data_IF_592188448310
#
_entry.id   IF_592188448310
#
_cell.length_a   1.000
_cell.length_b   1.000
_cell.length_c   1.000
_cell.angle_alpha   90.00
_cell.angle_beta   90.00
_cell.angle_gamma   90.00
#
_symmetry.space_group_name_H-M   'P 1'
#
loop_
_entity.id
_entity.type
_entity.pdbx_description
1 polymer ?
#
# COMPACT_ATOMS: atom_id res chain seq x y z
N UNK A 1 -49.31 -39.93 29.99
CA UNK A 1 -48.85 -38.60 29.68
C UNK A 1 -47.95 -38.66 27.97
N UNK A 2 -47.82 -39.40 26.93
CA UNK A 2 -47.39 -39.33 26.21
C UNK A 2 -46.22 -38.70 25.10
N UNK A 3 -44.83 -38.45 25.66
CA UNK A 3 -43.92 -37.07 25.34
C UNK A 3 -43.09 -37.91 24.02
N UNK A 4 -43.91 -38.39 22.49
CA UNK A 4 -43.54 -38.82 21.63
C UNK A 4 -43.21 -38.15 20.61
N UNK A 5 -43.98 -36.96 20.84
CA UNK A 5 -43.61 -36.06 19.65
C UNK A 5 -42.58 -34.84 20.01
N UNK A 6 -42.17 -34.41 21.79
CA UNK A 6 -41.11 -34.10 21.93
C UNK A 6 -39.63 -34.92 21.41
N UNK A 7 -39.81 -36.28 21.53
CA UNK A 7 -38.38 -36.98 21.56
C UNK A 7 -38.37 -37.04 20.48
N UNK A 8 -39.34 -37.14 19.49
CA UNK A 8 -39.33 -36.78 17.99
C UNK A 8 -38.27 -36.10 17.34
N UNK A 9 -38.68 -34.31 18.10
CA UNK A 9 -38.68 -32.88 18.06
C UNK A 9 -37.12 -32.80 18.23
N UNK A 10 -36.86 -33.47 19.82
CA UNK A 10 -35.29 -32.93 20.17
C UNK A 10 -34.31 -34.30 19.55
N UNK A 11 -34.12 -35.58 19.12
CA UNK A 11 -33.57 -36.55 18.91
C UNK A 11 -32.44 -36.14 17.46
N UNK A 12 -32.87 -34.99 16.54
CA UNK A 12 -32.23 -34.57 15.62
C UNK A 12 -30.99 -33.54 16.10
N UNK A 13 -32.17 -32.95 17.08
CA UNK A 13 -30.54 -31.65 17.82
C UNK A 13 -29.46 -32.42 18.55
N UNK A 14 -29.18 -33.72 18.61
CA UNK A 14 -28.16 -34.50 19.08
C UNK A 14 -27.73 -34.81 18.31
N UNK A 15 -27.77 -34.55 16.96
CA UNK A 15 -26.66 -35.69 15.97
C UNK A 15 -25.36 -34.56 15.42
N UNK A 16 -24.47 -35.26 15.14
CA UNK A 16 -23.56 -34.31 14.99
C UNK A 16 -23.42 -33.93 13.47
N UNK A 17 -22.92 -32.89 13.25
CA UNK A 17 -22.95 -32.45 12.15
C UNK A 17 -24.49 -30.96 11.83
N UNK A 18 -25.27 -30.83 12.65
CA UNK A 18 -26.62 -30.12 12.90
C UNK A 18 -26.03 -28.98 12.41
N UNK A 19 -26.96 -27.67 11.49
CA UNK A 19 -27.10 -26.78 11.03
C UNK A 19 -27.30 -25.70 12.35
N UNK A 20 -26.14 -26.09 13.06
CA UNK A 20 -25.88 -24.73 14.41
C UNK A 20 -25.51 -24.58 15.36
N UNK A 21 -24.24 -26.13 14.73
CA UNK A 21 -22.68 -26.29 15.33
C UNK A 21 -21.41 -25.13 14.94
N UNK A 22 -21.45 -24.34 16.08
CA UNK A 22 -20.26 -23.54 15.28
C UNK A 22 -18.72 -24.05 16.10
N UNK A 23 -18.93 -25.43 15.62
CA UNK A 23 -17.12 -25.85 15.85
C UNK A 23 -16.32 -24.49 14.80
N UNK A 24 -16.12 -23.44 15.80
CA UNK A 24 -15.20 -22.81 14.49
C UNK A 24 -13.49 -22.82 14.59
N UNK A 25 -13.32 -23.16 13.26
CA UNK A 25 -11.73 -23.77 13.09
C UNK A 25 -11.33 -22.56 13.07
N UNK A 26 -10.26 -22.37 13.71
CA UNK A 26 -9.42 -21.17 13.94
C UNK A 26 -8.55 -20.82 12.29
N UNK A 27 -8.95 -20.47 11.32
CA UNK A 27 -8.27 -19.92 10.20
C UNK A 27 -7.03 -19.12 10.57
N UNK A 28 -6.93 -18.60 11.93
CA UNK A 28 -6.25 -17.21 11.53
C UNK A 28 -4.91 -16.73 12.53
N UNK A 29 -4.95 -18.51 13.00
CA UNK A 29 -3.39 -18.50 13.90
C UNK A 29 -2.37 -18.94 12.60
N UNK A 30 -2.65 -19.94 11.76
CA UNK A 30 -1.90 -20.66 10.61
C UNK A 30 -1.14 -18.86 9.94
N UNK A 31 -1.84 -18.37 9.37
CA UNK A 31 -1.37 -17.04 8.89
C UNK A 31 -0.58 -15.75 9.23
N UNK A 32 -1.06 -15.93 10.66
CA UNK A 32 -0.11 -15.11 11.69
C UNK A 32 1.69 -15.93 11.90
N UNK A 33 1.36 -17.33 12.09
CA UNK A 33 2.58 -17.87 11.54
C UNK A 33 3.72 -17.69 10.59
N UNK A 34 2.56 -17.83 9.43
CA UNK A 34 3.30 -17.89 8.21
C UNK A 34 4.06 -16.42 8.18
N UNK A 35 3.41 -15.31 8.07
CA UNK A 35 3.21 -13.94 7.76
C UNK A 35 4.98 -14.19 8.98
N UNK A 36 4.96 -14.14 10.21
CA UNK A 36 6.06 -14.44 11.35
C UNK A 36 7.06 -14.82 10.56
N UNK A 37 7.25 -16.12 9.88
CA UNK A 37 8.31 -16.35 9.02
C UNK A 37 8.87 -15.72 8.00
N UNK A 38 8.02 -15.05 7.11
CA UNK A 38 8.03 -14.50 6.25
C UNK A 38 9.23 -13.30 6.22
N UNK A 39 8.59 -12.88 7.75
CA UNK A 39 9.66 -11.31 8.16
C UNK A 39 11.29 -11.82 8.12
N UNK A 40 11.35 -13.21 9.40
CA UNK A 40 12.86 -13.64 9.55
C UNK A 40 13.48 -13.92 8.21
N UNK A 41 12.43 -14.42 7.06
CA UNK A 41 13.41 -14.81 6.17
C UNK A 41 14.00 -13.05 5.28
N UNK A 42 13.05 -12.48 5.24
CA UNK A 42 13.42 -10.94 4.09
C UNK A 42 14.50 -10.34 5.38
N UNK A 43 14.39 -10.10 6.63
CA UNK A 43 15.80 -9.82 7.51
C UNK A 43 17.12 -10.35 6.83
N UNK A 44 17.30 -11.82 7.15
CA UNK A 44 17.97 -12.60 6.66
C UNK A 44 18.57 -12.18 5.62
N UNK A 45 17.74 -12.23 4.29
CA UNK A 45 18.43 -11.47 2.94
C UNK A 45 18.54 -10.33 2.53
N UNK A 46 17.71 -9.29 3.60
CA UNK A 46 18.79 -8.10 3.89
C UNK A 46 20.11 -8.19 4.71
N UNK A 47 20.25 -8.92 5.22
CA UNK A 47 21.25 -9.09 6.12
C UNK A 47 22.65 -10.00 4.88
N UNK A 48 22.46 -11.08 4.09
CA UNK A 48 23.49 -11.74 2.86
C UNK A 48 23.64 -10.19 2.53
N UNK A 49 22.66 -9.47 1.58
CA UNK A 49 22.93 -8.59 0.75
C UNK A 49 23.78 -8.29 1.47
N UNK A 50 23.49 -6.91 2.24
CA UNK A 50 24.77 -6.26 3.03
C UNK A 50 25.99 -6.58 3.22
N UNK A 51 25.90 -7.84 3.81
CA UNK A 51 27.42 -8.61 4.20
C UNK A 51 28.33 -8.99 2.92
N UNK A 52 27.44 -9.51 1.48
CA UNK A 52 27.60 -9.64 0.14
C UNK A 52 28.60 -8.63 -0.12
N UNK A 53 28.14 -6.76 -0.57
CA UNK A 53 28.47 -6.19 -1.01
C UNK A 53 29.58 -5.60 0.07
N UNK A 54 29.42 -5.65 1.08
CA UNK A 54 30.89 -5.54 2.09
C UNK A 54 32.03 -6.25 1.83
N UNK A 55 31.91 -7.71 1.88
CA UNK A 55 33.10 -8.56 1.05
C UNK A 55 33.75 -7.66 -0.18
N UNK A 56 33.14 -7.20 -1.01
CA UNK A 56 33.44 -6.91 -1.94
C UNK A 56 34.33 -5.54 -2.03
N UNK A 57 34.03 -4.69 -0.99
CA UNK A 57 34.91 -3.35 -0.92
C UNK A 57 35.83 -3.12 0.19
N UNK A 58 36.95 -3.85 0.38
CA UNK A 58 38.00 -3.88 1.54
C UNK A 58 39.19 -3.58 0.87
N UNK A 59 39.25 -2.32 -0.50
CA UNK A 59 40.60 -1.84 -0.28
C UNK A 59 40.10 -0.46 -0.22
N UNK A 60 40.60 0.93 0.59
CA UNK A 60 40.83 1.99 0.21
C UNK A 60 41.98 2.78 1.48
N UNK A 61 42.83 3.06 1.05
CA UNK A 61 43.94 4.15 1.69
C UNK A 61 43.25 5.28 1.75
N UNK A 62 43.55 5.58 3.21
CA UNK A 62 42.98 7.45 3.19
C UNK A 62 44.13 8.58 2.96
N UNK A 63 43.95 9.50 1.92
CA UNK A 63 44.04 10.20 1.73
C UNK A 63 43.49 11.66 1.91
N UNK A 64 44.09 12.83 2.03
CA UNK A 64 43.68 14.01 2.94
C UNK A 64 43.74 15.14 1.67
N UNK A 65 43.02 16.14 1.89
CA UNK A 65 43.23 17.49 1.94
C UNK A 65 42.22 17.92 0.53
N UNK A 66 41.34 18.93 1.08
CA UNK A 66 41.72 20.15 1.97
C UNK A 66 40.22 21.09 1.82
N UNK A 67 40.44 22.16 2.85
CA UNK A 67 39.07 23.14 3.05
C UNK A 67 38.96 24.15 1.52
N UNK A 68 37.59 24.45 1.49
CA UNK A 68 37.64 26.12 1.62
C UNK A 68 36.30 26.47 1.10
N UNK A 69 35.28 27.66 2.03
CA UNK A 69 34.01 27.67 1.51
C UNK A 69 34.05 28.90 0.19
N UNK A 70 33.09 29.11 -0.07
CA UNK A 70 31.95 30.26 0.42
C UNK A 70 30.49 30.56 -0.50
N UNK A 71 29.84 30.64 0.01
CA UNK A 71 28.84 31.72 -0.70
C UNK A 71 28.12 31.79 -1.84
N UNK A 72 26.42 31.69 -2.10
CA UNK A 72 25.58 32.48 -2.04
C UNK A 72 23.85 32.15 -2.39
N UNK A 73 23.45 32.60 -1.43
CA UNK A 73 21.61 32.67 -1.79
C UNK A 73 21.32 33.44 -2.79
N UNK A 74 20.53 33.02 -3.52
CA UNK A 74 19.75 33.97 -4.06
C UNK A 74 18.45 33.48 -4.48
N UNK A 75 17.53 34.13 -3.31
CA UNK A 75 16.00 33.73 -3.84
C UNK A 75 15.14 34.92 -4.70
N UNK A 76 14.46 34.31 -5.93
CA UNK A 76 13.22 35.28 -6.65
C UNK A 76 12.33 35.00 -7.95
N UNK A 77 11.27 34.70 -7.52
CA UNK A 77 9.67 34.81 -7.71
C UNK A 77 9.74 33.50 -8.82
N UNK A 78 8.64 33.15 -8.39
CA UNK A 78 7.33 32.08 -10.13
C UNK A 78 6.96 33.44 -10.28
N UNK A 79 7.05 33.43 -11.73
CA UNK A 79 5.34 33.56 -12.86
C UNK A 79 6.07 33.61 -14.02
N UNK A 80 5.31 32.22 -14.31
CA UNK A 80 4.32 31.86 -15.35
C UNK A 80 4.27 30.76 -15.70
N UNK A 81 3.28 30.37 -15.69
CA UNK A 81 2.31 29.02 -15.87
C UNK A 81 2.84 28.78 -17.24
N UNK A 82 3.57 28.15 -17.76
CA UNK A 82 3.87 27.29 -18.92
C UNK A 82 3.18 26.03 -19.09
N UNK A 83 2.28 26.18 -19.78
CA UNK A 83 1.82 24.63 -19.57
C UNK A 83 2.85 23.96 -20.57
N UNK A 84 3.62 23.19 -20.06
CA UNK A 84 4.62 22.73 -21.00
C UNK A 84 4.11 21.39 -21.16
N UNK A 85 4.00 21.39 -22.45
CA UNK A 85 3.33 19.62 -23.05
C UNK A 85 3.90 18.74 -22.44
N UNK A 86 3.57 17.30 -22.04
CA UNK A 86 4.12 16.25 -21.13
C UNK A 86 4.80 15.35 -22.30
N UNK A 87 5.80 15.89 -22.53
CA UNK A 87 7.26 15.20 -23.05
C UNK A 87 7.34 14.51 -22.18
N UNK A 88 7.52 12.93 -22.45
CA UNK A 88 7.45 11.90 -21.75
C UNK A 88 8.72 12.01 -21.11
N UNK A 89 8.91 12.81 -19.94
CA UNK A 89 9.89 12.37 -18.82
C UNK A 89 9.38 10.81 -18.26
N UNK A 90 10.43 10.21 -18.22
CA UNK A 90 10.22 8.71 -17.48
C UNK A 90 10.03 9.62 -15.71
N UNK A 91 8.36 9.40 -15.26
CA UNK A 91 8.37 10.22 -14.17
C UNK A 91 9.07 9.12 -13.00
N UNK A 92 10.07 8.84 -13.00
CA UNK A 92 10.79 7.74 -12.00
C UNK A 92 10.82 8.25 -10.56
N UNK A 93 9.88 9.03 -10.06
CA UNK A 93 9.80 9.40 -8.97
C UNK A 93 8.45 8.68 -8.67
N UNK A 94 8.34 7.53 -7.65
CA UNK A 94 6.96 7.31 -7.09
C UNK A 94 6.34 8.21 -5.77
N UNK A 95 6.53 9.38 -7.06
CA UNK A 95 5.26 10.63 -6.50
C UNK A 95 3.58 9.97 -6.03
N UNK A 96 3.19 10.36 -4.60
CA UNK A 96 2.03 9.86 -4.60
C UNK A 96 1.03 10.26 -5.38
N UNK A 97 0.51 9.52 -6.64
CA UNK A 97 -0.40 10.36 -7.14
C UNK A 97 -1.51 11.11 -6.46
N UNK A 98 -2.07 10.67 -5.63
CA UNK A 98 -3.07 11.14 -4.62
C UNK A 98 -2.55 12.31 -3.38
N UNK A 99 -2.57 12.99 -4.51
CA UNK A 99 -2.37 14.06 -3.37
C UNK A 99 -3.23 15.40 -2.84
N UNK A 100 -2.75 15.92 -2.10
CA UNK A 100 -3.94 16.61 -1.25
C UNK A 100 -4.71 17.95 -1.74
N UNK A 101 -4.43 18.42 -2.47
CA UNK A 101 -5.26 18.92 -3.76
C UNK A 101 -6.03 18.30 -4.04
N UNK A 102 -6.01 16.69 -4.80
CA UNK A 102 -6.26 15.95 -5.69
C UNK A 102 -7.70 15.84 -4.73
N UNK A 103 -7.72 15.34 -3.62
CA UNK A 103 -8.47 14.91 -2.28
C UNK A 103 -9.29 16.07 -1.88
N UNK A 104 -9.12 17.24 -1.78
CA UNK A 104 -9.91 18.26 -1.59
C UNK A 104 -10.98 18.87 -2.45
N UNK A 105 -10.52 18.83 -3.86
CA UNK A 105 -11.56 18.34 -5.20
C UNK A 105 -12.51 17.46 -4.92
N UNK A 106 -12.13 16.67 -4.77
CA UNK A 106 -12.78 15.11 -4.68
C UNK A 106 -13.82 14.97 -3.35
N UNK A 107 -13.68 15.90 -2.64
CA UNK A 107 -14.08 16.28 -1.48
C UNK A 107 -15.44 17.10 -1.86
N UNK A 108 -14.80 17.96 -2.81
CA UNK A 108 -15.93 19.01 -2.73
C UNK A 108 -17.02 18.37 -4.03
N UNK A 109 -16.84 17.30 -4.79
CA UNK A 109 -17.49 16.51 -5.52
C UNK A 109 -18.57 15.75 -4.50
N UNK A 110 -18.70 15.37 -3.66
CA UNK A 110 -18.84 14.68 -2.86
C UNK A 110 -18.87 13.19 -3.15
N UNK A 111 -17.48 13.23 -3.67
CA UNK A 111 -17.46 11.70 -4.32
C UNK A 111 -17.66 10.78 -2.92
N UNK A 112 -17.80 9.79 -2.88
CA UNK A 112 -17.62 8.29 -1.94
C UNK A 112 -16.16 7.85 -2.24
N UNK A 113 -15.53 7.10 -2.08
CA UNK A 113 -14.06 6.71 -2.19
C UNK A 113 -14.01 5.89 -2.99
N UNK A 114 -15.39 5.31 -3.29
CA UNK A 114 -15.82 4.02 -4.36
C UNK A 114 -15.45 4.65 -5.10
N UNK A 115 -16.79 5.90 -5.67
CA UNK A 115 -16.33 6.67 -7.00
C UNK A 115 -15.53 7.18 -7.17
N UNK A 116 -14.61 7.81 -6.48
CA UNK A 116 -13.26 8.35 -6.50
C UNK A 116 -12.70 7.42 -7.27
N UNK A 117 -12.02 6.31 -7.19
CA UNK A 117 -11.31 5.25 -7.52
C UNK A 117 -11.85 5.38 -9.31
N UNK A 118 -13.40 5.19 -9.45
CA UNK A 118 -13.99 4.60 -10.70
C UNK A 118 -13.51 6.31 -11.58
N UNK A 119 -13.61 7.02 -11.18
CA UNK A 119 -13.47 8.62 -11.93
C UNK A 119 -12.05 8.73 -12.35
N UNK A 120 -11.02 8.26 -11.33
CA UNK A 120 -9.67 8.49 -11.85
C UNK A 120 -9.14 7.49 -12.39
N UNK A 121 -10.00 5.97 -12.61
CA UNK A 121 -9.70 5.34 -13.36
C UNK A 121 -10.18 5.11 -14.57
N UNK A 122 -11.62 5.65 -15.08
CA UNK A 122 -12.16 5.79 -16.11
C UNK A 122 -10.74 7.26 -16.92
N UNK A 123 -10.34 8.27 -15.86
CA UNK A 123 -9.69 9.34 -16.32
C UNK A 123 -8.83 9.15 -16.85
N UNK A 124 -7.82 7.91 -16.49
CA UNK A 124 -6.39 6.88 -16.92
C UNK A 124 -6.81 6.48 -17.94
N UNK A 125 -7.85 5.46 -18.15
CA UNK A 125 -8.19 5.08 -19.13
C UNK A 125 -8.09 5.97 -20.51
N UNK A 126 -8.75 6.82 -20.75
CA UNK A 126 -9.06 7.94 -21.23
C UNK A 126 -7.70 8.91 -22.19
N UNK A 127 -7.23 9.50 -20.66
CA UNK A 127 -5.74 10.28 -20.98
C UNK A 127 -4.78 8.73 -21.77
N UNK A 128 -4.91 7.56 -21.66
CA UNK A 128 -3.83 6.40 -22.14
C UNK A 128 -2.87 5.87 -21.45
N UNK A 129 -3.11 6.15 -20.57
CA UNK A 129 -2.02 6.71 -19.27
C UNK A 129 -1.50 4.88 -18.66
N UNK A 130 -0.47 4.53 -18.57
CA UNK A 130 -0.11 3.04 -18.24
C UNK A 130 -0.73 2.90 -16.08
N UNK A 131 -1.76 2.22 -16.09
CA UNK A 131 -2.63 1.81 -14.87
C UNK A 131 -1.41 1.44 -13.68
N UNK A 132 -0.52 0.72 -14.39
CA UNK A 132 0.82 0.66 -13.38
C UNK A 132 1.76 1.75 -12.90
N UNK A 133 1.63 2.97 -13.64
CA UNK A 133 2.63 4.49 -13.23
C UNK A 133 1.55 5.12 -11.91
N UNK A 134 0.76 4.48 -11.72
CA UNK A 134 -0.64 5.70 -10.30
C UNK A 134 -1.23 4.38 -9.85
N UNK A 135 -0.56 4.38 -8.79
CA UNK A 135 -0.69 3.35 -7.94
C UNK A 135 -2.42 4.09 -6.97
N UNK A 136 -3.17 3.50 -7.40
CA UNK A 136 -4.94 4.29 -7.31
C UNK A 136 -5.18 3.15 -5.88
N UNK A 137 -4.91 3.96 -4.63
CA UNK A 137 -5.50 2.61 -3.89
C UNK A 137 -6.90 3.42 -2.92
N UNK A 138 -7.45 2.91 -2.68
CA UNK A 138 -8.57 3.11 -1.55
C UNK A 138 -8.26 3.78 -0.29
N UNK A 139 -7.18 3.30 0.37
CA UNK A 139 -6.18 3.32 1.72
C UNK A 139 -5.88 4.60 1.14
N UNK A 140 -5.10 4.41 0.56
CA UNK A 140 -4.41 6.36 -0.11
C UNK A 140 -5.44 7.18 0.20
N UNK A 141 -6.53 7.36 -0.40
CA UNK A 141 -7.74 8.53 -0.45
C UNK A 141 -8.34 8.39 1.23
N UNK A 142 -8.42 7.30 1.69
CA UNK A 142 -8.62 7.15 2.83
C UNK A 142 -8.05 8.20 4.21
N UNK A 143 -6.53 7.92 3.94
CA UNK A 143 -5.66 8.42 4.80
C UNK A 143 -5.56 9.61 4.75
N UNK A 144 -5.83 10.14 3.68
CA UNK A 144 -5.95 11.79 3.72
C UNK A 144 -7.27 12.60 3.80
N UNK A 145 -8.32 11.95 3.66
CA UNK A 145 -9.36 12.18 4.25
C UNK A 145 -10.02 12.28 6.00
N UNK A 146 -8.96 11.32 6.30
CA UNK A 146 -9.13 11.08 7.77
C UNK A 146 -8.27 12.75 8.34
#
# INVERSE_FOLDING_TARGET
>A
MKIEEDRIFLQPQSEPGQPGHFGGVDKKLPDKEERARLRVVKEENRRIKYVSSSKSSASYEPLQGDSSSTSSQNVDFPTLIEISEPGTSKLIMRKDFITPNLVAALDRCQLSIGDTVFVLEATIDALRCNIDEFPISKSSIQRIRT
#
